data_IF_710787340503
#
_entry.id   IF_710787340503
#
_cell.length_a   1.000
_cell.length_b   1.000
_cell.length_c   1.000
_cell.angle_alpha   90.00
_cell.angle_beta   90.00
_cell.angle_gamma   90.00
#
_symmetry.space_group_name_H-M   'P 1'
#
loop_
_entity.id
_entity.type
_entity.pdbx_description
1 polymer ?
#
# COMPACT_ATOMS: atom_id res chain seq x y z
N UNK A 1 -9.63 -25.80 -18.80
CA UNK A 1 -10.59 -24.42 -18.88
C UNK A 1 -9.67 -23.66 -20.03
N UNK A 2 -10.56 -22.79 -20.93
CA UNK A 2 -10.10 -22.54 -21.84
C UNK A 2 -8.86 -21.24 -21.50
N UNK A 3 -7.95 -21.33 -22.52
CA UNK A 3 -6.50 -20.08 -21.46
C UNK A 3 -7.21 -18.62 -21.64
N UNK A 4 -8.29 -17.92 -21.97
CA UNK A 4 -8.90 -16.97 -22.26
C UNK A 4 -9.43 -16.72 -21.13
N UNK A 5 -10.71 -17.44 -20.78
CA UNK A 5 -11.11 -17.27 -19.37
C UNK A 5 -10.40 -18.04 -18.37
N UNK A 6 -9.54 -18.90 -18.19
CA UNK A 6 -8.60 -18.50 -16.93
C UNK A 6 -8.01 -17.45 -16.73
N UNK A 7 -7.14 -16.84 -17.84
CA UNK A 7 -6.70 -15.66 -17.69
C UNK A 7 -7.61 -14.30 -17.55
N UNK A 8 -8.47 -14.29 -17.81
CA UNK A 8 -9.33 -13.17 -17.47
C UNK A 8 -10.04 -13.20 -16.02
N UNK A 9 -10.57 -15.01 -15.37
CA UNK A 9 -10.72 -14.94 -13.95
C UNK A 9 -9.60 -14.37 -13.24
N UNK A 10 -8.29 -15.18 -13.43
CA UNK A 10 -7.20 -14.40 -12.63
C UNK A 10 -7.21 -13.27 -12.49
N UNK A 11 -7.48 -12.47 -13.38
CA UNK A 11 -7.12 -10.46 -13.38
C UNK A 11 -8.01 -10.33 -12.58
N UNK A 12 -9.46 -10.98 -12.39
CA UNK A 12 -10.47 -10.04 -12.00
C UNK A 12 -10.33 -10.75 -10.43
N UNK A 13 -10.08 -11.86 -10.07
CA UNK A 13 -9.30 -12.12 -8.64
C UNK A 13 -8.16 -11.42 -8.60
N UNK A 14 -7.17 -11.33 -9.41
CA UNK A 14 -6.56 -10.00 -8.50
C UNK A 14 -6.39 -8.84 -8.24
N UNK A 15 -7.50 -8.36 -9.18
CA UNK A 15 -7.74 -6.95 -9.00
C UNK A 15 -8.95 -6.99 -7.63
N UNK A 16 -9.82 -8.02 -7.48
CA UNK A 16 -10.62 -8.11 -6.27
C UNK A 16 -9.89 -8.46 -4.88
N UNK A 17 -8.57 -8.99 -5.17
CA UNK A 17 -7.76 -9.09 -3.83
C UNK A 17 -6.84 -7.67 -3.32
N UNK A 18 -6.55 -6.96 -4.41
CA UNK A 18 -5.29 -6.39 -4.55
C UNK A 18 -6.60 -4.98 -3.84
N UNK A 19 -7.79 -4.53 -4.16
CA UNK A 19 -8.77 -3.90 -3.50
C UNK A 19 -9.11 -4.27 -2.32
N UNK A 20 -9.76 -5.43 -2.23
CA UNK A 20 -9.60 -5.78 -0.43
C UNK A 20 -8.56 -5.84 0.56
N UNK A 21 -7.40 -6.35 0.15
CA UNK A 21 -5.81 -6.39 0.69
C UNK A 21 -5.62 -4.98 1.16
N UNK A 22 -6.40 -3.88 0.19
CA UNK A 22 -5.62 -2.53 0.50
C UNK A 22 -7.14 -1.96 1.57
N UNK A 23 -8.47 -2.12 1.58
CA UNK A 23 -9.46 -1.58 2.36
C UNK A 23 -8.99 -2.19 3.56
N UNK A 24 -9.19 -3.29 4.32
CA UNK A 24 -9.67 -4.25 4.68
C UNK A 24 -8.28 -4.55 5.51
N UNK A 25 -7.21 -4.60 5.03
CA UNK A 25 -5.72 -4.92 5.94
C UNK A 25 -4.87 -3.86 6.02
N UNK A 26 -4.58 -3.27 4.75
CA UNK A 26 -3.68 -2.17 4.75
C UNK A 26 -4.11 -1.17 5.78
N UNK A 27 -5.31 -0.44 5.04
CA UNK A 27 -6.02 0.61 5.82
C UNK A 27 -6.74 0.74 7.08
N UNK A 28 -6.66 -0.71 7.87
CA UNK A 28 -6.93 -0.86 9.26
C UNK A 28 -5.97 -1.18 10.06
N UNK A 29 -4.63 -1.26 9.72
CA UNK A 29 -3.83 -2.17 10.82
C UNK A 29 -2.31 -0.89 10.91
N UNK A 30 -1.90 -0.72 11.88
CA UNK A 30 -1.05 -0.08 12.16
C UNK A 30 0.51 -0.94 12.12
N UNK A 31 1.35 0.11 11.64
CA UNK A 31 2.38 -0.80 10.63
C UNK A 31 3.88 -0.28 11.86
N UNK A 32 4.81 -1.09 12.26
CA UNK A 32 5.94 -0.90 12.86
C UNK A 32 7.23 -0.76 11.51
N UNK A 33 8.27 -0.94 11.61
CA UNK A 33 9.04 -1.48 10.44
C UNK A 33 9.34 -2.48 10.25
N UNK A 34 9.08 -3.79 10.97
CA UNK A 34 8.86 -4.81 10.50
C UNK A 34 8.23 -5.64 10.23
N UNK A 35 6.75 -4.82 10.71
CA UNK A 35 5.37 -5.69 9.88
C UNK A 35 5.23 -4.75 8.49
N UNK A 36 6.07 -3.58 8.38
CA UNK A 36 6.11 -3.21 6.76
C UNK A 36 7.19 -3.98 5.60
N UNK A 37 7.88 -4.68 6.56
CA UNK A 37 8.92 -5.18 5.64
C UNK A 37 8.21 -6.61 5.70
N UNK A 38 7.59 -6.98 6.69
CA UNK A 38 7.40 -8.65 6.57
C UNK A 38 5.98 -8.50 5.29
N UNK A 39 4.78 -7.49 5.28
CA UNK A 39 3.72 -7.78 4.37
C UNK A 39 4.81 -7.10 3.20
N UNK A 40 5.82 -6.49 2.63
CA UNK A 40 6.28 -6.18 1.66
C UNK A 40 6.45 -7.34 1.25
N UNK A 41 7.30 -8.04 2.22
CA UNK A 41 7.41 -10.02 1.84
C UNK A 41 6.65 -10.42 1.35
N UNK A 42 5.34 -10.91 2.17
CA UNK A 42 4.52 -11.50 1.35
C UNK A 42 3.96 -10.79 -0.03
N UNK A 43 4.06 -9.54 -0.24
CA UNK A 43 3.25 -8.90 -1.34
C UNK A 43 4.13 -9.31 -2.67
N UNK A 44 5.30 -9.44 -2.39
CA UNK A 44 6.35 -9.19 -3.96
C UNK A 44 6.81 -10.64 -3.99
N UNK A 45 6.94 -11.44 -2.28
CA UNK A 45 7.26 -12.72 -2.82
C UNK A 45 5.98 -13.53 -3.11
N UNK A 46 4.92 -13.67 -2.47
CA UNK A 46 3.68 -14.59 -2.46
C UNK A 46 2.93 -14.24 -3.32
N UNK A 47 2.18 -13.29 -3.21
CA UNK A 47 0.97 -12.37 -4.15
C UNK A 47 1.01 -12.08 -5.29
N UNK A 48 2.44 -11.17 -5.44
CA UNK A 48 2.43 -10.70 -7.24
C UNK A 48 2.86 -12.64 -7.85
N UNK A 49 3.68 -12.82 -7.65
CA UNK A 49 4.00 -14.28 -8.73
C UNK A 49 2.61 -14.79 -8.83
N UNK A 50 1.70 -15.55 -7.29
CA UNK A 50 0.60 -16.41 -7.79
C UNK A 50 -0.18 -15.55 -8.65
N UNK A 51 -0.14 -14.40 -9.29
CA UNK A 51 -0.92 -13.63 -10.04
C UNK A 51 -0.02 -13.90 -11.53
N UNK A 52 0.91 -13.69 -11.32
CA UNK A 52 1.63 -13.47 -12.84
C UNK A 52 1.35 -14.16 -14.11
N UNK A 53 0.72 -13.47 -14.86
CA UNK A 53 0.68 -13.93 -16.32
C UNK A 53 1.77 -15.68 -16.81
N UNK A 54 0.93 -16.24 -17.62
CA UNK A 54 1.33 -17.52 -17.75
C UNK A 54 2.77 -17.24 -19.40
N UNK A 55 2.09 -16.06 -19.67
CA UNK A 55 3.11 -15.35 -21.00
C UNK A 55 3.77 -14.12 -20.60
N UNK A 56 5.36 -14.46 -20.67
CA UNK A 56 6.03 -13.37 -20.69
C UNK A 56 5.82 -11.97 -21.15
N UNK A 57 5.01 -12.19 -22.29
CA UNK A 57 4.33 -10.96 -23.14
C UNK A 57 3.57 -9.97 -22.56
N UNK A 58 2.32 -10.60 -21.37
CA UNK A 58 1.33 -9.83 -20.87
C UNK A 58 2.07 -9.25 -19.52
N UNK A 59 3.11 -9.47 -19.50
CA UNK A 59 3.82 -9.13 -18.15
C UNK A 59 3.59 -7.62 -17.92
N UNK A 60 3.28 -7.08 -18.72
CA UNK A 60 4.01 -5.10 -18.26
C UNK A 60 2.59 -4.48 -17.44
N UNK A 61 1.79 -4.93 -17.01
CA UNK A 61 0.43 -4.41 -16.07
C UNK A 61 0.93 -5.43 -14.73
N UNK A 62 1.13 -4.73 -13.59
CA UNK A 62 1.54 -5.41 -12.35
C UNK A 62 -0.26 -5.87 -12.17
N UNK A 63 -0.58 -6.70 -11.26
CA UNK A 63 -1.67 -7.60 -11.03
C UNK A 63 -2.17 -7.17 -9.89
N UNK A 64 -1.32 -6.50 -9.42
CA UNK A 64 -1.46 -5.92 -7.78
C UNK A 64 -1.00 -4.44 -7.79
N UNK A 65 -1.21 -3.96 -8.41
CA UNK A 65 -0.45 -2.29 -8.38
C UNK A 65 -1.49 -1.59 -7.19
N UNK A 66 -2.34 -1.20 -6.39
CA UNK A 66 -2.10 -0.79 -4.99
C UNK A 66 -1.72 -1.15 -3.82
N UNK A 67 -1.50 -2.74 -3.62
CA UNK A 67 -0.46 -3.07 -2.60
C UNK A 67 0.69 -2.90 -2.84
N UNK A 68 1.46 -2.74 -4.24
CA UNK A 68 2.90 -2.45 -4.65
C UNK A 68 3.00 -0.90 -4.32
N UNK A 69 2.18 -0.41 -4.67
CA UNK A 69 2.06 1.24 -4.14
C UNK A 69 1.78 1.46 -2.98
N UNK A 70 1.32 0.69 -1.94
CA UNK A 70 0.82 0.82 -0.50
C UNK A 70 2.29 0.13 0.05
N UNK A 71 3.28 -0.51 -0.20
CA UNK A 71 4.32 -1.39 -0.11
C UNK A 71 5.38 -0.07 -0.05
N UNK A 72 5.34 0.52 -1.64
CA UNK A 72 6.14 2.03 -1.07
C UNK A 72 6.23 3.04 -0.24
N UNK A 73 4.56 3.18 -0.20
CA UNK A 73 4.61 4.02 0.88
C UNK A 73 4.68 3.68 2.56
N UNK A 74 4.57 2.56 3.16
CA UNK A 74 5.06 1.71 4.04
C UNK A 74 6.47 2.18 4.22
N UNK A 75 7.12 1.75 3.14
CA UNK A 75 8.43 1.48 3.04
C UNK A 75 9.23 2.82 2.91
N UNK A 76 8.49 4.12 2.97
CA UNK A 76 9.53 5.17 1.99
C UNK A 76 10.02 5.59 3.79
N UNK A 77 11.68 6.15 3.37
CA UNK A 77 12.26 6.68 3.63
C UNK A 77 11.43 8.22 5.30
N UNK A 78 12.02 7.43 6.18
CA UNK A 78 11.47 8.53 7.51
C UNK A 78 11.36 10.22 7.02
N UNK A 79 12.15 10.72 6.71
CA UNK A 79 11.68 12.07 6.22
C UNK A 79 10.89 12.50 4.71
N UNK A 80 11.02 11.34 3.86
CA UNK A 80 10.27 11.48 2.73
C UNK A 80 9.02 11.41 3.22
N UNK A 81 8.68 10.32 3.92
CA UNK A 81 7.40 9.55 4.26
C UNK A 81 6.96 11.26 5.69
N UNK A 82 7.04 11.68 6.17
CA UNK A 82 7.15 12.94 7.36
C UNK A 82 6.71 14.10 6.11
N UNK A 83 7.59 14.09 4.91
CA UNK A 83 7.16 15.41 4.19
C UNK A 83 5.80 14.93 3.33
N UNK A 84 6.27 14.15 3.03
CA UNK A 84 4.74 13.55 1.83
C UNK A 84 3.22 13.76 2.65
N UNK A 85 3.76 13.36 3.87
CA UNK A 85 2.14 13.20 4.50
C UNK A 85 1.54 14.60 4.90
N UNK A 86 2.87 15.48 5.44
CA UNK A 86 2.38 17.00 5.92
C UNK A 86 2.22 17.73 4.10
N UNK A 87 2.39 17.52 3.19
CA UNK A 87 1.82 17.93 2.12
C UNK A 87 0.59 17.36 1.86
N UNK A 88 0.22 16.13 2.22
CA UNK A 88 -1.01 15.94 1.60
C UNK A 88 -2.43 16.06 2.87
N UNK A 89 -2.12 16.50 3.91
CA UNK A 89 -2.38 17.23 5.00
C UNK A 89 -2.73 18.69 4.63
N UNK A 90 -1.94 19.29 4.09
CA UNK A 90 -1.87 20.69 4.38
C UNK A 90 -2.69 20.80 2.67
N UNK A 91 -1.92 20.72 1.96
CA UNK A 91 -2.05 21.14 0.41
C UNK A 91 -2.65 19.86 -0.51
N UNK A 92 -3.40 19.47 -0.50
CA UNK A 92 -3.95 18.41 -1.19
C UNK A 92 -3.87 17.98 -2.96
N UNK A 93 -3.97 19.01 -3.39
CA UNK A 93 -3.29 19.76 -4.55
C UNK A 93 -2.46 19.32 -5.09
N UNK A 94 -1.08 19.79 -4.15
CA UNK A 94 0.09 19.44 -5.08
C UNK A 94 0.94 18.18 -3.83
N UNK A 95 0.02 17.64 -3.17
CA UNK A 95 0.00 16.45 -3.16
C UNK A 95 -0.45 15.13 -3.93
N UNK A 96 -1.25 15.44 -4.57
CA UNK A 96 -1.34 14.47 -5.85
C UNK A 96 -0.10 14.34 -7.06
N UNK A 97 -0.06 15.60 -7.27
CA UNK A 97 1.33 15.45 -8.05
C UNK A 97 2.52 14.67 -7.53
N UNK A 98 3.00 14.86 -5.84
CA UNK A 98 4.11 14.58 -5.32
C UNK A 98 4.07 13.04 -4.88
N UNK A 99 2.79 12.48 -5.20
CA UNK A 99 2.43 10.46 -5.00
C UNK A 99 2.64 10.38 -6.44
N UNK A 100 2.61 11.06 -7.91
CA UNK A 100 2.76 11.21 -8.71
C UNK A 100 4.06 11.08 -9.19
N UNK A 101 4.90 11.64 -8.67
CA UNK A 101 6.31 11.94 -8.57
C UNK A 101 7.34 10.70 -7.68
N UNK A 102 6.30 10.12 -6.71
CA UNK A 102 6.93 8.93 -6.16
C UNK A 102 6.48 7.76 -6.99
N UNK A 103 5.81 8.07 -8.30
CA UNK A 103 5.04 6.78 -9.07
C UNK A 103 3.46 6.12 -8.32
N UNK A 104 3.25 6.77 -7.13
CA UNK A 104 1.82 6.41 -6.82
C UNK A 104 0.66 6.64 -7.98
N UNK A 105 -0.05 6.09 -8.31
CA UNK A 105 -0.88 6.61 -9.49
C UNK A 105 -2.15 5.54 -9.15
N UNK A 106 -2.58 4.75 -8.24
CA UNK A 106 -3.23 3.90 -7.97
C UNK A 106 -3.95 3.95 -7.06
N UNK A 107 -3.41 4.42 -5.74
CA UNK A 107 -3.47 4.65 -4.44
C UNK A 107 -4.37 6.37 -4.00
N UNK A 108 -5.52 6.54 -4.15
CA UNK A 108 -5.74 7.85 -3.68
C UNK A 108 -5.67 8.69 -2.79
N UNK A 109 -5.03 10.64 -3.03
CA UNK A 109 -4.20 11.00 -1.91
C UNK A 109 -4.70 10.74 -0.52
N UNK A 110 -6.22 10.76 0.03
CA UNK A 110 -6.78 10.21 1.01
C UNK A 110 -6.27 9.02 1.91
N UNK A 111 -6.40 7.68 1.08
CA UNK A 111 -5.94 6.62 0.83
C UNK A 111 -4.46 6.44 1.58
N UNK A 112 -3.39 7.15 0.77
CA UNK A 112 -1.94 7.17 0.72
C UNK A 112 -1.49 8.28 1.92
N UNK A 113 -2.47 9.12 2.68
CA UNK A 113 -2.54 9.87 3.51
C UNK A 113 -2.40 8.91 5.16
N UNK A 114 -3.48 8.21 4.91
CA UNK A 114 -3.81 7.10 6.07
C UNK A 114 -2.88 5.77 6.06
N UNK A 115 -2.34 5.55 4.93
CA UNK A 115 -1.23 4.52 5.04
C UNK A 115 0.00 5.37 5.71
N UNK A 116 0.51 6.55 5.57
CA UNK A 116 2.05 6.85 6.24
C UNK A 116 1.19 7.46 7.67
N UNK A 117 -0.20 7.51 7.99
CA UNK A 117 -0.32 8.07 9.27
C UNK A 117 -0.69 6.72 10.02
N UNK A 118 -0.47 5.63 9.54
CA UNK A 118 -0.53 4.19 9.71
C UNK A 118 0.48 3.63 10.66
N UNK A 119 1.87 4.11 10.06
CA UNK A 119 3.05 3.80 10.40
C UNK A 119 3.78 4.43 11.79
N UNK A 120 3.83 3.17 12.21
CA UNK A 120 4.32 3.82 13.78
C UNK A 120 5.49 4.77 14.46
N UNK A 121 6.04 4.48 13.40
CA UNK A 121 7.17 5.43 13.25
C UNK A 121 7.24 6.90 12.88
N UNK A 122 6.14 7.57 12.67
CA UNK A 122 5.42 8.82 11.66
C UNK A 122 4.34 9.35 13.20
N UNK A 123 4.12 8.05 13.46
CA UNK A 123 3.54 8.32 14.62
C UNK A 123 3.72 9.55 15.68
N UNK A 124 3.54 10.76 15.69
CA UNK A 124 3.35 11.73 17.05
C UNK A 124 3.60 10.97 17.70
N UNK A 125 4.53 11.10 19.04
CA UNK A 125 4.15 10.42 20.52
C UNK A 125 3.52 11.48 21.57
N UNK A 126 2.35 11.14 21.12
CA UNK A 126 1.09 11.82 22.07
C UNK A 126 0.21 10.43 21.83
N UNK A 127 0.85 9.58 22.74
CA UNK A 127 0.29 8.55 23.40
C UNK A 127 -1.04 9.11 24.08
N UNK A 128 -1.88 9.08 23.71
CA UNK A 128 -3.35 9.25 25.06
C UNK A 128 -2.66 8.58 26.01
N UNK A 129 -2.76 9.17 27.14
CA UNK A 129 -2.63 9.08 28.89
C UNK A 129 -3.52 7.89 28.75
N UNK A 130 -4.37 7.30 28.63
CA UNK A 130 -5.51 6.10 28.91
C UNK A 130 -5.20 4.89 28.60
N UNK A 131 -3.55 4.76 28.17
CA UNK A 131 -3.13 3.49 28.22
C UNK A 131 -2.36 2.89 29.54
N UNK A 132 -1.75 3.60 30.58
CA UNK A 132 -1.38 3.16 31.40
C UNK A 132 -2.12 3.17 33.00
N UNK A 133 -3.29 3.27 32.61
CA UNK A 133 -4.14 2.67 34.04
C UNK A 133 -4.84 1.42 33.91
N UNK A 134 -4.19 0.41 33.27
CA UNK A 134 -4.65 -0.89 32.83
C UNK A 134 -3.48 -1.65 33.15
N UNK A 135 -2.93 -1.36 34.31
CA UNK A 135 -1.67 -2.27 34.76
C UNK A 135 -1.11 -1.63 36.41
#
# INVERSE_FOLDING_TARGET
>A
MAPALAARLRARLAAHLDRCMLQEMVLETWFNTGGTLQFTHDVKRNLVPAFAPPNKAASQVNPLPKLLEACKLLNMDYDDARRLRSILSKQPAVGTESLTNHGITHIQPNEALQILSQRTDLSDASTPSSVMELF
#
